data_IF_207892193373
#
_entry.id   IF_207892193373
#
_cell.length_a   1.000
_cell.length_b   1.000
_cell.length_c   1.000
_cell.angle_alpha   90.00
_cell.angle_beta   90.00
_cell.angle_gamma   90.00
#
_symmetry.space_group_name_H-M   'P 1'
#
loop_
_entity.id
_entity.type
_entity.pdbx_description
1 polymer ?
#
# COMPACT_ATOMS: atom_id res chain seq x y z
N UNK A 1 -20.35 4.77 20.34
CA UNK A 1 -18.66 5.59 20.48
C UNK A 1 -18.54 6.14 19.36
N UNK A 2 -18.52 7.47 19.11
CA UNK A 2 -18.05 8.57 18.16
C UNK A 2 -16.44 7.51 17.65
N UNK A 3 -16.45 7.53 16.05
CA UNK A 3 -15.48 6.81 16.36
C UNK A 3 -14.22 7.85 15.59
N UNK A 4 -13.06 6.99 15.81
CA UNK A 4 -11.97 8.17 15.33
C UNK A 4 -11.73 8.76 14.08
N UNK A 5 -11.63 10.23 14.07
CA UNK A 5 -11.46 10.61 12.29
C UNK A 5 -10.33 9.53 11.35
N UNK A 6 -9.24 9.30 12.01
CA UNK A 6 -8.31 8.36 11.25
C UNK A 6 -9.32 7.11 10.98
N UNK A 7 -9.35 6.46 11.64
CA UNK A 7 -10.35 4.93 11.73
C UNK A 7 -11.62 5.11 10.08
N UNK A 8 -11.86 6.18 10.68
CA UNK A 8 -13.15 6.73 9.17
C UNK A 8 -12.73 6.82 8.32
N UNK A 9 -10.96 7.96 7.98
CA UNK A 9 -10.56 7.95 6.76
C UNK A 9 -10.76 6.37 5.94
N UNK A 10 -9.50 5.79 7.08
CA UNK A 10 -9.42 4.65 6.37
C UNK A 10 -10.22 3.37 6.05
N UNK A 11 -11.81 3.56 6.73
CA UNK A 11 -12.86 2.85 6.86
C UNK A 11 -13.49 3.00 5.34
N UNK A 12 -13.93 4.78 5.27
CA UNK A 12 -14.56 5.26 4.05
C UNK A 12 -13.94 5.21 2.68
N UNK A 13 -11.98 5.01 2.55
CA UNK A 13 -11.49 4.55 1.69
C UNK A 13 -10.74 3.76 1.31
N UNK A 14 -10.93 2.51 2.19
CA UNK A 14 -10.94 1.63 1.77
C UNK A 14 -10.26 0.94 0.17
N UNK A 15 -9.20 0.45 0.18
CA UNK A 15 -7.72 0.50 -1.19
C UNK A 15 -9.01 -0.39 -1.81
N UNK A 16 -9.49 -0.19 -3.16
CA UNK A 16 -10.29 -1.37 -3.56
C UNK A 16 -9.89 -1.35 -5.38
N UNK A 17 -8.61 -1.16 -5.86
CA UNK A 17 -7.87 -1.83 -6.88
C UNK A 17 -7.50 -0.75 -7.66
N UNK A 18 -8.60 0.45 -7.47
CA UNK A 18 -8.84 1.71 -8.69
C UNK A 18 -8.41 3.20 -7.55
N UNK A 19 -8.76 2.99 -6.42
CA UNK A 19 -8.37 4.48 -6.21
C UNK A 19 -6.83 4.62 -4.86
N UNK A 20 -5.45 3.90 -6.09
CA UNK A 20 -4.63 3.93 -5.21
C UNK A 20 -3.84 5.45 -4.58
N UNK A 21 -3.88 6.67 -5.72
CA UNK A 21 -3.26 7.66 -4.94
C UNK A 21 -4.07 8.19 -4.01
N UNK A 22 -5.59 8.12 -3.69
CA UNK A 22 -6.62 8.19 -2.56
C UNK A 22 -6.13 7.60 -1.25
N UNK A 23 -6.10 6.58 -1.68
CA UNK A 23 -5.83 5.68 -0.75
C UNK A 23 -4.58 5.76 -0.03
N UNK A 24 -3.30 5.50 -0.34
CA UNK A 24 -2.12 6.21 -0.51
C UNK A 24 -1.70 7.37 0.52
N UNK A 25 -2.47 8.76 0.09
CA UNK A 25 -2.77 9.81 0.75
C UNK A 25 -3.13 9.99 1.45
N UNK A 26 -4.26 8.72 2.17
CA UNK A 26 -4.86 8.72 3.63
C UNK A 26 -4.03 7.74 4.73
N UNK A 27 -3.49 6.99 3.83
CA UNK A 27 -2.84 6.06 4.53
C UNK A 27 -1.31 6.92 5.12
N UNK A 28 -0.98 7.74 4.35
CA UNK A 28 0.31 8.95 4.71
C UNK A 28 -0.31 9.78 5.97
N UNK A 29 -1.18 10.06 5.62
CA UNK A 29 -2.24 11.18 6.90
C UNK A 29 -2.52 10.19 8.21
N UNK A 30 -2.59 9.01 8.36
CA UNK A 30 -3.15 7.78 9.54
C UNK A 30 -1.18 7.55 9.96
N UNK A 31 -0.60 7.44 9.16
CA UNK A 31 1.36 6.91 9.57
C UNK A 31 2.11 8.22 10.17
N UNK A 32 1.51 9.28 9.50
CA UNK A 32 2.10 10.76 10.08
C UNK A 32 1.82 10.88 11.41
N UNK A 33 0.45 10.80 11.03
CA UNK A 33 -0.18 10.96 13.03
C UNK A 33 0.40 10.30 14.25
N UNK A 34 1.02 9.02 13.60
CA UNK A 34 1.56 7.40 14.41
C UNK A 34 3.02 7.83 14.32
N UNK A 35 3.39 9.27 13.63
CA UNK A 35 5.26 9.21 13.83
C UNK A 35 6.21 7.83 12.66
N UNK A 36 5.00 7.12 11.84
CA UNK A 36 5.79 6.12 11.19
C UNK A 36 5.78 6.04 9.44
N UNK A 37 5.40 7.29 8.95
CA UNK A 37 5.33 7.42 7.87
C UNK A 37 6.60 6.82 6.97
N UNK A 38 8.07 6.76 7.80
CA UNK A 38 9.49 6.53 7.15
C UNK A 38 9.05 4.75 6.67
N UNK A 39 8.32 4.09 7.68
CA UNK A 39 8.42 2.62 7.13
C UNK A 39 7.96 2.32 6.39
N UNK A 40 7.20 3.10 5.38
CA UNK A 40 6.73 2.95 3.90
C UNK A 40 7.68 2.30 2.59
N UNK A 41 8.63 2.94 2.77
CA UNK A 41 9.97 3.65 2.05
C UNK A 41 11.18 2.88 2.42
N UNK A 42 11.59 2.84 3.90
CA UNK A 42 12.49 2.66 4.53
C UNK A 42 12.91 0.70 4.82
N UNK A 43 14.30 0.45 4.33
CA UNK A 43 14.13 -0.98 3.85
C UNK A 43 13.96 -1.42 5.23
N UNK A 44 13.48 -3.06 5.68
CA UNK A 44 13.90 -3.51 6.89
C UNK A 44 15.25 -3.92 7.64
N UNK A 45 15.55 -3.54 8.72
CA UNK A 45 17.02 -3.94 8.97
C UNK A 45 17.15 -5.89 9.08
N UNK A 46 17.79 -6.50 8.38
CA UNK A 46 17.96 -7.45 7.94
C UNK A 46 18.66 -8.34 9.15
N UNK A 47 19.36 -8.13 9.82
CA UNK A 47 19.95 -8.28 11.71
C UNK A 47 21.29 -7.42 12.19
N UNK A 48 21.24 -8.02 13.05
CA UNK A 48 22.30 -7.22 13.67
C UNK A 48 23.89 -7.82 13.92
N UNK A 49 24.54 -6.93 13.98
CA UNK A 49 26.16 -7.96 14.40
C UNK A 49 26.55 -8.41 15.61
N UNK A 50 27.29 -9.98 15.68
CA UNK A 50 27.41 -9.97 16.88
C UNK A 50 28.60 -8.57 18.03
N UNK A 51 28.16 -8.82 18.72
CA UNK A 51 28.29 -7.69 19.77
C UNK A 51 27.81 -6.30 19.44
N UNK A 52 26.66 -6.01 18.87
CA UNK A 52 25.77 -4.92 18.86
C UNK A 52 25.62 -4.44 20.37
N UNK A 53 25.66 -3.41 20.51
CA UNK A 53 25.09 -2.36 21.60
C UNK A 53 23.64 -2.83 22.31
N UNK A 54 23.14 -2.05 23.49
CA UNK A 54 21.78 -2.75 23.97
C UNK A 54 21.17 -1.72 22.97
N UNK A 55 21.30 -0.12 22.82
CA UNK A 55 20.76 0.48 22.06
C UNK A 55 21.01 0.37 20.43
N UNK A 56 21.51 -0.30 19.61
CA UNK A 56 21.50 -1.09 18.81
C UNK A 56 20.04 -2.19 18.71
N UNK A 57 20.60 -2.67 19.42
CA UNK A 57 19.21 -3.90 19.49
C UNK A 57 18.08 -3.62 19.82
N UNK A 58 17.72 -2.42 20.83
CA UNK A 58 16.61 -1.65 21.04
C UNK A 58 16.01 -1.11 19.83
N UNK A 59 16.57 -0.49 18.95
CA UNK A 59 16.53 -0.09 17.65
C UNK A 59 15.80 -0.72 16.74
N UNK A 60 16.72 -2.23 16.63
CA UNK A 60 16.19 -2.99 15.36
C UNK A 60 14.97 -3.92 15.96
N UNK A 61 14.68 -3.78 17.31
CA UNK A 61 13.49 -4.61 17.80
C UNK A 61 12.27 -3.67 17.69
N UNK A 62 12.52 -2.02 18.20
CA UNK A 62 11.14 -1.17 17.65
C UNK A 62 10.90 -1.15 16.09
N UNK A 63 12.62 -1.12 14.93
CA UNK A 63 11.99 -1.03 13.69
C UNK A 63 11.22 -2.56 13.28
N UNK A 64 11.01 -3.49 13.83
CA UNK A 64 10.61 -4.52 13.21
C UNK A 64 8.68 -4.39 14.08
N UNK A 65 8.77 -4.13 15.29
CA UNK A 65 7.35 -3.60 15.68
C UNK A 65 6.49 -2.94 15.02
N UNK A 66 7.41 -1.31 14.59
CA UNK A 66 6.55 -0.47 13.67
C UNK A 66 6.18 -1.17 12.44
N UNK A 67 7.50 -1.52 11.46
CA UNK A 67 6.46 -2.74 10.50
C UNK A 67 5.79 -3.73 10.30
N UNK A 68 5.74 -4.46 11.58
CA UNK A 68 4.91 -4.96 11.92
C UNK A 68 3.17 -4.59 11.83
N UNK A 69 3.15 -2.98 13.04
CA UNK A 69 1.90 -2.15 13.19
C UNK A 69 1.60 -1.25 11.65
N UNK A 70 2.44 -1.18 10.71
CA UNK A 70 2.17 -0.28 9.58
C UNK A 70 1.45 -1.42 8.69
N UNK A 71 2.25 -2.90 8.81
CA UNK A 71 1.75 -4.10 8.10
C UNK A 71 -0.07 -4.17 8.07
N UNK A 72 0.04 -3.76 9.29
CA UNK A 72 -1.59 -4.52 9.74
C UNK A 72 -2.30 -3.43 9.62
N UNK A 73 -2.28 -2.12 9.63
CA UNK A 73 -2.96 -0.77 9.21
C UNK A 73 -3.10 -0.75 7.40
N UNK A 74 -1.66 -0.93 6.88
CA UNK A 74 -2.08 -1.25 5.32
C UNK A 74 -3.01 -2.45 5.06
N UNK A 75 -3.14 -3.78 5.58
CA UNK A 75 -3.92 -4.87 5.23
C UNK A 75 -5.73 -4.56 5.49
N UNK A 76 -5.52 -3.98 6.56
CA UNK A 76 -6.70 -3.88 7.32
C UNK A 76 -7.59 -2.34 6.73
N UNK A 77 -7.07 -1.86 5.88
CA UNK A 77 -7.10 -0.70 4.76
C UNK A 77 -7.69 -0.66 3.75
N UNK A 78 -7.42 -2.44 3.23
CA UNK A 78 -7.49 -2.88 2.08
C UNK A 78 -9.38 -3.81 1.96
N UNK A 79 -9.93 -3.63 1.30
CA UNK A 79 -11.03 -5.26 0.69
C UNK A 79 -10.08 -6.43 0.64
N UNK A 80 -10.72 -7.19 1.66
CA UNK A 80 -10.76 -8.40 1.19
C UNK A 80 -9.86 -9.65 -0.29
N UNK A 81 -10.77 -8.83 -0.52
CA UNK A 81 -10.07 -9.46 -2.30
C UNK A 81 -8.85 -8.89 -2.81
N UNK A 82 -8.20 -8.09 -2.29
CA UNK A 82 -6.76 -7.50 -2.25
C UNK A 82 -6.07 -7.96 -1.19
N UNK A 83 -6.26 -8.07 0.07
CA UNK A 83 -5.48 -8.11 1.31
C UNK A 83 -5.05 -9.37 1.13
N UNK A 84 -5.70 -10.48 0.78
CA UNK A 84 -5.14 -11.75 0.73
C UNK A 84 -3.81 -12.08 -0.74
N UNK A 85 -3.95 -11.04 -1.35
CA UNK A 85 -2.93 -10.82 -2.27
C UNK A 85 -0.97 -10.17 -1.62
N UNK A 86 -1.38 -9.58 -0.55
CA UNK A 86 -0.39 -9.09 0.26
C UNK A 86 -0.10 -9.53 2.01
N UNK A 87 -0.99 -10.38 2.38
CA UNK A 87 -1.16 -10.62 3.81
C UNK A 87 0.23 -11.87 4.19
N UNK A 88 0.83 -12.01 3.06
CA UNK A 88 1.71 -13.47 3.39
C UNK A 88 3.20 -12.26 3.27
N UNK A 89 3.46 -11.19 2.72
CA UNK A 89 4.30 -9.82 2.84
C UNK A 89 4.80 -9.92 4.18
N UNK A 90 5.71 -9.87 5.20
CA UNK A 90 6.41 -9.66 6.06
C UNK A 90 7.09 -8.20 6.15
N UNK A 91 7.29 -7.57 4.77
CA UNK A 91 8.23 -6.50 4.90
C UNK A 91 7.11 -5.65 4.11
N UNK A 92 7.04 -4.13 4.65
CA UNK A 92 5.96 -3.02 4.18
C UNK A 92 6.68 -2.46 2.97
N UNK A 93 7.63 -2.03 2.75
CA UNK A 93 8.25 -1.77 1.27
C UNK A 93 7.62 -2.71 0.05
N UNK A 94 7.97 -4.03 0.23
CA UNK A 94 7.86 -4.75 -1.06
C UNK A 94 6.50 -4.85 -0.85
N UNK A 95 5.25 -4.84 -0.20
CA UNK A 95 4.29 -4.41 -0.17
C UNK A 95 4.03 -3.56 -1.00
N UNK A 96 4.43 -2.09 -0.75
CA UNK A 96 4.24 -0.52 -1.34
C UNK A 96 5.26 -1.04 -3.14
N UNK A 97 6.32 -1.44 -2.86
CA UNK A 97 6.43 -1.78 -4.06
C UNK A 97 5.57 -2.66 -5.13
N UNK A 98 5.30 -3.53 -4.83
CA UNK A 98 4.52 -4.37 -5.37
C UNK A 98 3.07 -3.75 -5.83
N UNK A 99 2.58 -3.19 -4.70
CA UNK A 99 1.62 -2.64 -5.43
C UNK A 99 1.68 -1.79 -6.57
N UNK A 100 2.43 -0.36 -6.32
CA UNK A 100 3.12 0.68 -7.11
C UNK A 100 3.21 -0.09 -8.66
N UNK A 101 3.98 -1.37 -8.71
CA UNK A 101 3.80 -1.88 -9.84
C UNK A 101 2.55 -2.29 -10.13
N UNK A 102 1.48 -2.78 -10.07
CA UNK A 102 0.16 -3.54 -10.22
C UNK A 102 -0.88 -2.12 -10.43
N UNK A 103 -1.14 -1.40 -9.46
CA UNK A 103 -1.97 -0.44 -9.51
C UNK A 103 -1.51 1.18 -10.00
N UNK A 104 -0.16 1.47 -10.05
CA UNK A 104 0.60 2.70 -10.93
C UNK A 104 0.63 2.62 -11.88
N UNK A 105 0.84 1.78 -12.15
CA UNK A 105 1.66 1.51 -13.69
C UNK A 105 0.49 0.96 -14.73
N UNK A 106 -0.64 0.19 -14.17
CA UNK A 106 -1.74 -0.54 -14.81
C UNK A 106 -2.49 1.07 -15.08
N UNK A 107 -2.87 1.68 -14.36
CA UNK A 107 -3.42 3.04 -14.67
C UNK A 107 -2.79 4.32 -15.28
N UNK A 108 -1.57 4.20 -15.81
CA UNK A 108 -1.20 5.08 -16.84
C UNK A 108 -1.14 4.32 -18.19
N UNK A 109 -0.97 2.39 -18.19
CA UNK A 109 -1.17 2.23 -19.02
C UNK A 109 -2.56 2.25 -19.73
N UNK A 110 -3.49 2.07 -19.06
CA UNK A 110 -5.07 2.10 -19.12
C UNK A 110 -5.15 3.63 -19.72
N UNK A 111 -4.58 4.81 -19.28
CA UNK A 111 -4.84 5.88 -19.52
C UNK A 111 -4.18 5.91 -20.77
N UNK A 112 -3.21 5.07 -21.38
CA UNK A 112 -2.50 5.47 -22.45
C UNK A 112 -3.47 5.14 -23.57
N UNK A 113 -3.92 3.62 -23.70
CA UNK A 113 -4.64 3.86 -24.08
C UNK A 113 -6.14 4.39 -24.36
N UNK A 114 -7.06 4.71 -23.13
CA UNK A 114 -8.13 6.14 -23.62
C UNK A 114 -7.57 7.38 -24.29
N UNK A 115 -6.48 7.51 -24.24
CA UNK A 115 -6.35 8.58 -25.16
C UNK A 115 -6.01 8.40 -26.58
N UNK A 116 -6.28 7.28 -27.08
CA UNK A 116 -5.69 7.08 -28.36
C UNK A 116 -6.69 6.71 -29.19
N UNK A 117 -7.97 7.24 -28.85
CA UNK A 117 -9.34 7.13 -29.24
C UNK A 117 -9.92 8.19 -30.19
N UNK A 118 -8.73 9.49 -30.27
CA UNK A 118 -9.63 10.24 -31.72
C UNK A 118 -9.16 10.20 -32.36
N UNK A 119 -9.53 9.54 -33.44
CA UNK A 119 -9.41 9.03 -34.55
C UNK A 119 -10.76 8.49 -35.46
N UNK A 120 -11.13 9.03 -36.57
CA UNK A 120 -12.30 8.44 -37.02
C UNK A 120 -12.55 7.27 -37.22
N UNK A 121 -12.99 6.04 -36.50
CA UNK A 121 -13.12 4.88 -36.83
C UNK A 121 -13.15 3.96 -35.52
N UNK A 122 -14.24 4.32 -34.60
CA UNK A 122 -14.43 3.22 -33.67
C UNK A 122 -15.29 2.07 -33.78
N UNK A 123 -14.24 1.15 -33.84
CA UNK A 123 -15.16 -0.34 -33.38
C UNK A 123 -15.45 -0.30 -31.60
N UNK A 124 -16.21 -0.63 -31.26
CA UNK A 124 -16.75 -0.97 -29.76
C UNK A 124 -15.94 -1.70 -29.00
N UNK A 125 -15.75 -1.30 -28.02
CA UNK A 125 -14.59 -2.38 -27.32
C UNK A 125 -15.62 -3.56 -26.29
N UNK A 126 -14.73 -4.57 -27.26
CA UNK A 126 -15.83 -5.94 -27.07
C UNK A 126 -15.61 -6.65 -25.38
N UNK A 127 -16.96 -6.87 -25.40
CA UNK A 127 -17.19 -7.42 -23.61
C UNK A 127 -15.69 -9.09 -23.29
N UNK A 128 -16.06 -9.00 -21.79
CA UNK A 128 -15.23 -9.33 -21.08
C UNK A 128 -14.79 -10.90 -21.42
N UNK A 129 -13.41 -11.56 -21.77
CA UNK A 129 -13.45 -12.92 -21.94
C UNK A 129 -12.86 -13.35 -20.57
N UNK A 130 -14.15 -14.10 -20.31
CA UNK A 130 -13.85 -15.34 -19.21
C UNK A 130 -12.66 -16.58 -19.45
N UNK A 131 -12.16 -17.49 -18.31
CA UNK A 131 -13.52 -18.53 -18.05
C UNK A 131 -14.43 -17.91 -17.29
#
# INVERSE_FOLDING_TARGET
MSKNPLTLIMETNKFNGTNYNNWLRNLRIVLDFENQGYVLYKPLPTGLPEGSSSEERMTFDKWHEENRKVRSIILASMKNEIQNQYDRLEDVPSIMLRMKDVYVRDQEGRRVVCTKSWGHDAIPCGEPRGP
#
